data_IF_384467040682
#
_entry.id   IF_384467040682
#
_cell.length_a   1.000
_cell.length_b   1.000
_cell.length_c   1.000
_cell.angle_alpha   90.00
_cell.angle_beta   90.00
_cell.angle_gamma   90.00
#
_symmetry.space_group_name_H-M   'P 1'
#
loop_
_entity.id
_entity.type
_entity.pdbx_description
1 polymer ?
#
# COMPACT_ATOMS: atom_id res chain seq x y z
N UNK A 1 -2.91 5.41 -30.87
CA UNK A 1 -1.65 4.58 -29.66
C UNK A 1 -2.89 3.80 -28.69
N UNK A 2 -3.12 2.86 -28.78
CA UNK A 2 -3.85 2.02 -27.46
C UNK A 2 -3.43 2.18 -26.13
N UNK A 3 -3.70 2.99 -25.00
CA UNK A 3 -3.00 3.24 -24.20
C UNK A 3 -3.00 1.50 -23.87
N UNK A 4 -1.94 0.90 -23.73
CA UNK A 4 -1.57 -0.58 -22.73
C UNK A 4 -2.56 -0.34 -21.82
N UNK A 5 -3.42 -1.39 -21.30
CA UNK A 5 -4.07 -2.33 -20.28
C UNK A 5 -3.02 -1.77 -18.83
N UNK A 6 -3.49 -0.80 -18.26
CA UNK A 6 -2.31 -0.76 -17.23
C UNK A 6 -2.39 -1.44 -15.98
N UNK A 7 -1.11 -1.76 -16.13
CA UNK A 7 -0.53 -2.90 -14.50
C UNK A 7 -1.02 -2.56 -13.37
N UNK A 8 -1.57 -1.55 -13.26
CA UNK A 8 -1.24 -0.37 -12.31
C UNK A 8 -2.85 -1.46 -11.25
N UNK A 9 -3.35 -1.95 -11.64
CA UNK A 9 -4.57 -2.70 -10.63
C UNK A 9 -4.42 -3.95 -10.21
N UNK A 10 -2.60 -4.08 -9.67
CA UNK A 10 -2.15 -4.89 -8.48
C UNK A 10 -1.10 -4.25 -7.48
N UNK A 11 -1.13 -2.92 -7.41
CA UNK A 11 -0.49 -2.23 -6.89
C UNK A 11 -0.79 -2.20 -5.59
N UNK A 12 -0.07 -2.37 -4.13
CA UNK A 12 -0.27 -2.81 -2.92
C UNK A 12 0.10 -2.10 -2.02
N UNK A 13 -0.34 -1.76 -0.78
CA UNK A 13 0.41 -0.76 0.14
C UNK A 13 1.18 -1.52 0.73
N UNK A 14 2.50 -1.59 0.89
CA UNK A 14 3.47 -2.29 2.23
C UNK A 14 3.65 -1.27 2.96
N UNK A 15 3.78 -1.69 4.32
CA UNK A 15 4.34 -1.38 5.17
C UNK A 15 5.23 -2.21 6.45
N UNK A 16 6.10 -1.36 6.78
CA UNK A 16 7.06 -2.39 7.08
C UNK A 16 7.73 -1.54 8.27
N UNK A 17 7.62 -2.07 9.25
CA UNK A 17 8.57 -1.93 10.94
C UNK A 17 9.31 -3.15 11.60
N UNK A 18 10.45 -2.56 11.99
CA UNK A 18 11.39 -2.93 12.70
C UNK A 18 11.80 -2.27 13.73
N UNK A 19 11.19 -2.33 15.10
CA UNK A 19 11.06 -1.26 16.31
C UNK A 19 12.41 -1.69 17.13
N UNK A 20 12.81 -2.98 16.99
CA UNK A 20 14.71 -3.34 17.81
C UNK A 20 15.39 -1.93 17.20
N UNK A 21 15.00 -1.43 15.95
CA UNK A 21 16.31 -0.51 14.99
C UNK A 21 15.65 1.03 15.03
N UNK A 22 14.51 1.08 15.47
CA UNK A 22 13.49 2.20 15.09
C UNK A 22 13.33 2.33 13.65
N UNK A 23 13.25 1.68 12.76
CA UNK A 23 13.46 1.09 11.10
C UNK A 23 11.88 1.20 10.77
N UNK A 24 11.44 2.07 10.47
CA UNK A 24 10.05 1.95 9.58
C UNK A 24 9.85 2.53 8.41
N UNK A 25 9.40 2.17 7.22
CA UNK A 25 9.36 1.98 5.74
C UNK A 25 8.04 1.78 5.20
N UNK A 26 7.71 2.54 4.03
CA UNK A 26 6.35 2.30 3.33
C UNK A 26 6.26 2.53 1.71
N UNK A 27 5.95 1.61 1.05
CA UNK A 27 6.03 1.72 -0.41
C UNK A 27 4.60 0.93 -1.38
N UNK A 28 4.59 1.48 -2.37
CA UNK A 28 3.59 0.65 -3.32
C UNK A 28 4.65 -0.58 -4.11
N UNK A 29 3.79 -1.86 -3.98
CA UNK A 29 4.55 -3.40 -4.46
C UNK A 29 3.42 -3.51 -5.43
N UNK A 30 3.67 -4.00 -6.96
CA UNK A 30 3.02 -4.41 -8.01
C UNK A 30 2.98 -5.94 -7.16
N UNK A 31 2.00 -6.65 -7.09
CA UNK A 31 1.82 -8.16 -6.68
C UNK A 31 2.41 -8.62 -8.27
N UNK A 32 2.01 -8.49 -9.54
CA UNK A 32 2.41 -8.70 -10.90
C UNK A 32 3.80 -8.28 -11.28
N UNK A 33 4.65 -8.04 -10.32
CA UNK A 33 5.77 -7.68 -10.99
C UNK A 33 6.96 -8.59 -11.38
N UNK A 34 7.06 -8.52 -12.19
CA UNK A 34 8.73 -9.58 -12.63
C UNK A 34 9.62 -9.33 -11.83
N UNK A 35 9.90 -8.65 -10.62
CA UNK A 35 10.88 -8.91 -9.83
C UNK A 35 10.73 -9.47 -9.18
N UNK A 36 11.85 -10.26 -9.04
CA UNK A 36 11.66 -11.59 -7.78
C UNK A 36 11.68 -11.12 -6.05
N UNK A 37 10.89 -11.39 -5.63
CA UNK A 37 10.78 -10.86 -4.21
C UNK A 37 11.78 -10.75 -3.41
N UNK A 38 12.93 -11.99 -3.94
CA UNK A 38 14.27 -12.42 -3.25
C UNK A 38 14.83 -11.02 -3.49
N UNK A 39 15.20 -10.29 -4.45
CA UNK A 39 16.05 -9.31 -5.20
C UNK A 39 15.14 -8.22 -4.47
N UNK A 40 14.30 -7.56 -4.15
CA UNK A 40 13.62 -6.87 -3.73
C UNK A 40 14.02 -7.07 -2.02
N UNK A 41 13.74 -7.61 -1.63
CA UNK A 41 14.15 -7.86 -0.19
C UNK A 41 15.39 -7.78 -0.01
N UNK A 42 16.41 -8.22 -0.88
CA UNK A 42 17.65 -7.51 -1.11
C UNK A 42 18.04 -6.08 -1.03
N UNK A 43 17.56 -4.93 -2.03
CA UNK A 43 17.20 -4.07 -2.09
C UNK A 43 17.12 -3.58 -0.80
N UNK A 44 15.83 -3.54 0.14
CA UNK A 44 15.56 -3.21 1.26
C UNK A 44 16.36 -3.40 2.56
N UNK A 45 17.34 -4.57 2.19
CA UNK A 45 18.22 -4.46 3.03
C UNK A 45 19.41 -3.96 3.54
N UNK A 46 20.17 -3.52 2.24
CA UNK A 46 20.84 -2.30 2.02
C UNK A 46 19.97 -1.07 2.24
N UNK A 47 19.23 -0.88 1.99
CA UNK A 47 18.20 0.67 2.72
C UNK A 47 18.18 0.27 3.69
N UNK A 48 17.95 -0.63 4.34
CA UNK A 48 17.77 -0.72 6.08
C UNK A 48 19.26 -0.38 6.53
N UNK A 49 20.26 -1.36 6.28
CA UNK A 49 21.58 -1.34 6.63
C UNK A 49 21.96 0.46 6.61
N UNK A 50 22.01 0.94 5.10
CA UNK A 50 22.25 2.60 5.51
C UNK A 50 21.29 3.70 6.20
N UNK A 51 20.01 3.71 6.31
CA UNK A 51 19.32 3.65 7.65
C UNK A 51 19.57 4.18 9.18
N UNK A 52 20.18 2.68 9.60
CA UNK A 52 20.90 2.62 11.10
C UNK A 52 22.18 3.33 11.40
N UNK A 53 22.07 4.45 11.85
CA UNK A 53 22.91 4.93 12.29
C UNK A 53 24.07 4.46 13.48
N UNK A 54 25.49 3.91 12.36
CA UNK A 54 26.61 3.82 13.54
C UNK A 54 26.65 2.63 14.30
N UNK A 55 25.55 1.46 13.88
CA UNK A 55 25.76 0.22 14.87
C UNK A 55 26.16 -0.90 14.30
N UNK A 56 27.04 -0.97 14.34
CA UNK A 56 27.75 -2.41 13.51
C UNK A 56 26.97 -3.83 14.16
N UNK A 57 26.38 -4.00 12.60
CA UNK A 57 25.27 -5.05 12.64
C UNK A 57 25.79 -6.06 12.55
N UNK A 58 25.98 -7.27 13.67
CA UNK A 58 26.38 -8.29 13.05
C UNK A 58 25.61 -9.07 12.13
N UNK A 59 26.59 -9.60 11.52
CA UNK A 59 25.99 -10.85 9.87
C UNK A 59 24.35 -11.68 10.42
N UNK A 60 25.02 -12.10 11.62
CA UNK A 60 23.43 -12.99 12.12
C UNK A 60 22.22 -11.74 12.45
N UNK A 61 22.72 -11.17 12.78
CA UNK A 61 20.91 -10.01 12.91
C UNK A 61 20.84 -9.93 11.44
N UNK A 62 21.51 -9.36 10.07
CA UNK A 62 21.44 -8.90 9.01
C UNK A 62 20.09 -10.14 8.32
N UNK A 63 20.79 -11.53 8.46
CA UNK A 63 20.17 -12.84 8.25
C UNK A 63 18.72 -13.17 8.89
N UNK A 64 18.71 -12.17 10.33
CA UNK A 64 17.37 -12.24 10.87
C UNK A 64 16.62 -11.40 10.21
N UNK A 65 16.72 -9.94 9.91
CA UNK A 65 16.17 -8.82 9.60
C UNK A 65 15.81 -8.91 7.72
N UNK A 66 16.37 -10.01 7.22
CA UNK A 66 16.04 -10.49 5.81
C UNK A 66 15.21 -11.35 5.92
N UNK A 67 14.84 -12.49 6.89
CA UNK A 67 13.71 -12.98 6.90
C UNK A 67 12.72 -12.52 7.72
N UNK A 68 12.98 -11.09 8.61
CA UNK A 68 11.47 -10.31 8.91
C UNK A 68 11.36 -10.11 7.77
N UNK A 69 11.98 -8.93 7.12
CA UNK A 69 11.52 -8.42 5.97
C UNK A 69 10.40 -9.02 4.45
N UNK A 70 10.80 -10.88 4.78
CA UNK A 70 10.74 -11.75 3.78
C UNK A 70 9.29 -11.73 4.45
N UNK A 71 9.35 -12.12 5.54
CA UNK A 71 7.53 -12.60 6.34
C UNK A 71 6.69 -11.49 6.49
N UNK A 72 6.92 -10.04 6.27
CA UNK A 72 6.17 -9.02 6.85
C UNK A 72 5.47 -9.06 5.24
N UNK A 73 6.69 -8.94 4.65
CA UNK A 73 6.29 -8.28 3.05
C UNK A 73 5.11 -9.57 2.54
N UNK A 74 5.65 -10.83 2.39
CA UNK A 74 5.28 -11.76 2.00
C UNK A 74 3.54 -11.97 2.32
N UNK A 75 3.45 -11.58 3.88
CA UNK A 75 2.24 -12.03 4.33
C UNK A 75 0.87 -10.97 3.71
N UNK A 76 1.96 -9.86 3.89
CA UNK A 76 0.97 -8.51 3.36
C UNK A 76 0.31 -8.74 1.84
N UNK A 77 1.37 -9.52 1.43
CA UNK A 77 0.98 -9.57 -0.31
C UNK A 77 0.26 -10.91 -0.31
N UNK A 78 0.01 -11.59 0.44
CA UNK A 78 -1.02 -12.47 0.40
C UNK A 78 -2.32 -11.96 0.75
N UNK A 79 -2.23 -11.72 1.52
CA UNK A 79 -3.21 -11.06 2.30
C UNK A 79 -3.98 -10.39 1.39
N UNK A 80 -3.63 -8.86 0.97
CA UNK A 80 -4.14 -7.72 -0.25
C UNK A 80 -4.15 -8.71 -1.14
N UNK A 81 -3.27 -9.21 -1.73
CA UNK A 81 -4.09 -10.51 -3.06
C UNK A 81 -4.93 -11.04 -2.98
N UNK A 82 -5.27 -11.74 -1.49
CA UNK A 82 -7.13 -12.54 -1.18
C UNK A 82 -7.73 -11.76 -1.36
N UNK A 83 -7.59 -10.00 -0.80
CA UNK A 83 -8.74 -8.94 -0.59
C UNK A 83 -9.28 -8.44 -2.46
N UNK A 84 -8.11 -8.19 -3.08
CA UNK A 84 -8.42 -7.68 -4.36
C UNK A 84 -9.29 -9.11 -5.35
N UNK A 85 -8.50 -9.89 -5.12
CA UNK A 85 -9.23 -11.38 -5.94
C UNK A 85 -10.58 -11.82 -4.97
N UNK A 86 -10.72 -11.37 -4.28
CA UNK A 86 -12.59 -11.73 -3.73
C UNK A 86 -13.48 -11.03 -4.76
N UNK A 87 -14.01 -11.62 -5.19
CA UNK A 87 -15.22 -11.84 -6.68
C UNK A 87 -16.30 -11.03 -5.94
N UNK A 88 -16.85 -10.69 -4.63
CA UNK A 88 -17.41 -9.69 -4.23
C UNK A 88 -16.88 -8.49 -4.05
N UNK A 89 -15.47 -8.02 -3.95
CA UNK A 89 -15.09 -7.03 -3.79
C UNK A 89 -14.55 -6.54 -5.28
N UNK A 90 -14.03 -7.53 -6.71
CA UNK A 90 -13.33 -7.60 -7.85
C UNK A 90 -14.87 -7.39 -8.44
N UNK A 91 -15.91 -8.02 -8.40
CA UNK A 91 -17.49 -7.53 -9.54
C UNK A 91 -18.54 -7.14 -8.83
N UNK A 92 -18.47 -6.26 -7.50
CA UNK A 92 -19.28 -5.45 -7.60
C UNK A 92 -18.71 -3.77 -7.10
N UNK A 93 -18.91 -3.04 -7.76
CA UNK A 93 -18.60 -1.83 -7.27
C UNK A 93 -18.73 -0.69 -6.24
N UNK A 94 -18.28 -0.67 -5.11
CA UNK A 94 -18.47 -0.12 -4.36
C UNK A 94 -18.09 1.61 -4.17
N UNK A 95 -19.11 1.89 -3.19
CA UNK A 95 -18.32 3.62 -3.40
C UNK A 95 -17.67 3.59 -1.91
N UNK A 96 -16.58 3.61 -2.48
CA UNK A 96 -15.12 3.94 -0.60
C UNK A 96 -14.96 5.35 -0.46
N UNK A 97 -15.86 5.52 1.35
CA UNK A 97 -15.15 6.83 1.75
C UNK A 97 -14.35 7.00 2.26
N UNK A 98 -13.37 8.13 1.53
CA UNK A 98 -12.02 8.39 1.62
C UNK A 98 -11.64 9.65 2.18
N UNK A 99 -10.64 9.77 2.96
CA UNK A 99 -10.12 11.18 3.86
C UNK A 99 -8.39 11.34 2.74
N UNK A 100 -8.48 12.75 2.27
CA UNK A 100 -7.68 13.12 1.99
C UNK A 100 -6.72 13.76 3.42
N UNK A 101 -5.69 14.05 3.37
CA UNK A 101 -5.03 15.17 4.65
C UNK A 101 -3.59 15.11 4.18
N UNK A 102 -3.29 16.18 3.65
CA UNK A 102 -2.09 16.91 2.73
C UNK A 102 -1.95 17.65 4.44
N UNK A 103 -0.97 17.76 4.75
CA UNK A 103 -0.16 18.75 5.78
C UNK A 103 1.38 18.78 5.86
N UNK A 104 1.90 19.96 5.34
CA UNK A 104 3.11 20.61 5.37
C UNK A 104 3.64 21.85 5.00
N UNK A 105 3.71 22.18 6.08
CA UNK A 105 4.98 23.41 5.97
C UNK A 105 3.10 24.95 6.55
N UNK A 106 3.42 25.44 5.21
CA UNK A 106 1.94 26.42 5.04
C UNK A 106 1.03 25.67 4.38
N UNK A 107 0.85 24.53 4.16
CA UNK A 107 -1.07 23.69 3.02
C UNK A 107 -1.03 23.26 4.13
N UNK A 108 -2.50 23.01 4.15
CA UNK A 108 -3.11 22.26 5.19
C UNK A 108 -4.86 21.92 4.05
N UNK A 109 -4.32 20.87 3.54
CA UNK A 109 -5.92 20.17 2.54
C UNK A 109 -6.40 19.09 3.64
N UNK A 110 -8.06 19.09 3.93
CA UNK A 110 -8.51 18.23 4.68
C UNK A 110 -9.82 17.84 3.88
N UNK A 111 -9.90 16.73 3.20
CA UNK A 111 -11.22 16.35 2.15
C UNK A 111 -11.57 15.13 2.54
N UNK A 112 -12.78 15.09 2.88
CA UNK A 112 -14.08 13.71 2.24
C UNK A 112 -14.52 13.79 1.19
N UNK A 113 -13.90 12.49 0.54
CA UNK A 113 -14.48 12.17 -1.04
C UNK A 113 -15.35 11.03 -1.00
N UNK A 114 -15.57 10.44 -2.22
CA UNK A 114 -16.46 9.22 -2.28
C UNK A 114 -16.07 9.03 -3.91
N UNK A 115 -14.94 8.07 -3.80
CA UNK A 115 -14.41 7.04 -4.85
C UNK A 115 -15.31 5.81 -5.02
N UNK A 116 -15.47 5.45 -6.59
CA UNK A 116 -15.90 3.74 -6.82
C UNK A 116 -14.37 3.19 -6.18
N UNK A 117 -14.47 1.88 -6.14
CA UNK A 117 -14.05 0.77 -5.40
C UNK A 117 -12.92 0.24 -6.70
N UNK A 118 -12.84 0.50 -8.22
CA UNK A 118 -12.13 0.62 -8.75
C UNK A 118 -10.90 1.39 -9.11
N UNK A 119 -10.80 2.71 -8.46
CA UNK A 119 -10.33 3.65 -8.50
C UNK A 119 -8.87 3.16 -8.07
N UNK A 120 -8.89 2.19 -7.40
CA UNK A 120 -7.49 1.68 -6.68
C UNK A 120 -6.57 1.20 -8.39
N UNK A 121 -7.45 1.44 -9.66
CA UNK A 121 -6.62 1.27 -10.78
C UNK A 121 -5.81 2.37 -11.17
N UNK A 122 -6.24 3.46 -10.95
CA UNK A 122 -6.31 4.72 -11.26
C UNK A 122 -5.54 5.89 -10.03
N UNK A 123 -5.77 5.43 -8.91
CA UNK A 123 -5.70 6.07 -8.04
C UNK A 123 -3.98 6.78 -8.03
N UNK A 124 -2.98 6.65 -8.53
CA UNK A 124 -1.75 7.56 -9.40
C UNK A 124 -1.95 8.79 -9.85
N UNK A 125 -3.16 8.72 -10.76
CA UNK A 125 -4.01 9.43 -11.86
C UNK A 125 -4.46 10.34 -10.89
N UNK A 126 -5.46 10.14 -10.30
CA UNK A 126 -6.47 10.59 -9.44
C UNK A 126 -5.67 11.62 -8.68
N UNK A 127 -4.78 11.08 -7.96
CA UNK A 127 -3.74 11.93 -7.18
C UNK A 127 -2.77 12.99 -7.55
N UNK A 128 -2.27 12.47 -9.11
CA UNK A 128 -1.80 13.93 -9.78
C UNK A 128 -2.82 14.94 -10.46
N UNK A 129 -4.17 14.80 -10.46
CA UNK A 129 -4.92 15.44 -11.25
C UNK A 129 -5.24 16.59 -9.62
N UNK A 130 -5.61 15.68 -8.87
CA UNK A 130 -5.93 16.51 -7.44
C UNK A 130 -4.97 17.60 -6.99
N UNK A 131 -3.83 17.05 -7.02
CA UNK A 131 -2.55 18.36 -6.92
C UNK A 131 -2.85 19.32 -7.64
N UNK A 132 -3.04 19.07 -8.84
CA UNK A 132 -2.89 20.24 -9.65
C UNK A 132 -3.71 21.16 -9.91
N UNK A 133 -5.41 20.68 -9.71
CA UNK A 133 -6.23 21.20 -9.22
C UNK A 133 -6.06 21.91 -8.04
N UNK A 134 -5.49 21.82 -6.99
CA UNK A 134 -5.49 22.70 -5.65
C UNK A 134 -4.46 23.19 -5.85
N UNK A 135 -3.61 23.30 -6.70
CA UNK A 135 -2.18 23.88 -6.67
C UNK A 135 -1.10 23.71 -5.68
N UNK A 136 -1.05 22.56 -5.84
CA UNK A 136 -0.17 22.12 -4.38
C UNK A 136 1.05 21.04 -5.65
N UNK A 137 2.34 20.65 -4.73
CA UNK A 137 3.45 20.09 -5.39
C UNK A 137 2.73 18.22 -5.87
N UNK A 138 3.09 17.91 -6.96
CA UNK A 138 3.28 17.07 -7.70
C UNK A 138 4.03 15.88 -6.76
N UNK A 139 4.85 16.09 -5.68
CA UNK A 139 5.91 15.23 -4.70
C UNK A 139 4.95 14.72 -3.51
N UNK A 140 3.68 15.57 -3.21
CA UNK A 140 2.18 15.55 -2.34
C UNK A 140 1.37 13.84 -3.02
N UNK A 141 1.58 13.13 -4.21
CA UNK A 141 0.79 12.35 -5.01
C UNK A 141 0.85 11.38 -4.23
N UNK A 142 2.20 11.08 -4.49
CA UNK A 142 2.96 9.85 -4.25
C UNK A 142 2.63 9.31 -2.67
N UNK A 143 2.69 10.33 -1.55
CA UNK A 143 2.16 9.80 -0.19
C UNK A 143 0.57 9.63 -0.28
N UNK A 144 0.13 11.02 -0.94
CA UNK A 144 -1.82 10.85 -0.87
C UNK A 144 -2.01 9.38 -1.65
N UNK A 145 -1.64 8.80 -2.53
CA UNK A 145 -2.17 7.82 -3.62
C UNK A 145 -1.88 6.54 -2.15
N UNK A 146 -0.66 6.41 -1.57
CA UNK A 146 -0.45 5.39 -0.80
C UNK A 146 -1.14 5.37 0.31
N UNK A 147 -1.60 6.76 0.93
CA UNK A 147 -2.88 6.56 2.05
C UNK A 147 -4.26 6.22 1.83
N UNK A 148 -4.22 6.39 0.41
CA UNK A 148 -5.80 6.72 -0.14
C UNK A 148 -5.94 5.16 -0.67
N UNK A 149 -4.71 4.40 -1.14
CA UNK A 149 -4.86 3.14 -1.23
C UNK A 149 -4.83 2.20 -0.12
N UNK A 150 -4.06 2.47 0.89
CA UNK A 150 -4.27 1.88 2.17
C UNK A 150 -6.06 2.00 2.70
N UNK A 151 -6.69 2.99 2.64
CA UNK A 151 -8.11 3.20 2.98
C UNK A 151 -8.54 2.10 2.45
N UNK A 152 -8.50 1.89 1.12
CA UNK A 152 -9.65 1.01 -0.34
C UNK A 152 -9.09 -0.60 0.59
N UNK A 153 -7.80 -0.54 1.04
CA UNK A 153 -7.39 -2.14 1.43
C UNK A 153 -8.17 -2.22 2.74
N UNK A 154 -8.32 -1.04 3.79
CA UNK A 154 -8.91 -1.63 4.40
C UNK A 154 -10.15 -1.65 4.72
N UNK A 155 -11.25 -0.70 3.39
CA UNK A 155 -12.60 -1.25 3.19
C UNK A 155 -12.71 -2.86 2.69
N UNK A 156 -11.89 -2.99 1.85
CA UNK A 156 -11.96 -4.17 1.38
C UNK A 156 -11.96 -5.76 2.63
N UNK A 157 -11.09 -5.14 3.91
CA UNK A 157 -10.91 -5.41 4.69
C UNK A 157 -12.42 -5.61 5.20
N UNK A 158 -13.09 -4.64 5.78
CA UNK A 158 -14.35 -4.37 6.53
C UNK A 158 -15.08 -5.73 5.83
N UNK A 159 -15.40 -5.16 4.37
CA UNK A 159 -16.15 -6.46 3.61
C UNK A 159 -16.01 -7.42 3.81
N UNK A 160 -15.04 -7.97 3.57
CA UNK A 160 -14.41 -9.37 3.60
C UNK A 160 -15.31 -10.26 4.80
N UNK A 161 -15.01 -9.41 6.24
CA UNK A 161 -14.90 -9.51 8.01
C UNK A 161 -16.63 -9.68 7.81
N UNK A 162 -17.37 -8.91 7.80
CA UNK A 162 -18.91 -8.64 7.76
C UNK A 162 -19.51 -9.84 7.09
N UNK A 163 -18.99 -10.65 5.93
CA UNK A 163 -19.28 -11.82 5.29
C UNK A 163 -18.97 -13.06 6.19
N UNK A 164 -17.94 -12.76 6.82
CA UNK A 164 -17.51 -14.34 7.59
C UNK A 164 -18.53 -14.34 8.94
N UNK A 165 -18.93 -13.32 9.75
CA UNK A 165 -19.79 -13.39 10.80
C UNK A 165 -21.11 -13.79 10.19
N UNK A 166 -21.73 -13.26 8.98
CA UNK A 166 -22.89 -13.32 8.48
C UNK A 166 -23.05 -14.79 8.06
N UNK A 167 -22.10 -15.72 7.80
CA UNK A 167 -22.22 -17.20 7.73
C UNK A 167 -21.72 -18.29 9.28
N UNK A 168 -21.47 -17.59 9.81
CA UNK A 168 -21.19 -18.19 11.37
C UNK A 168 -22.34 -18.22 12.02
N UNK A 169 -23.73 -17.41 11.66
CA UNK A 169 -24.67 -17.39 12.42
C UNK A 169 -25.79 -17.78 11.59
N UNK A 170 -25.44 -18.02 10.36
CA UNK A 170 -26.61 -18.99 9.51
C UNK A 170 -26.43 -20.26 9.50
N UNK A 171 -25.31 -21.37 10.47
CA UNK A 171 -25.10 -22.53 10.75
C UNK A 171 -25.51 -22.87 12.15
#
# INVERSE_FOLDING_TARGET
MKITEYTTGYLIPIKISIPLFSFETKFVYNIKSSLNLETFIDILLVEFKSSITRRTIKESSLKNVKELLKYQISHQIHYFNSLINNPRIRDTSYDVPLKISIEKESISIKENIVLPSFINYEIEIFCNDFCIENNVSTEFSGEMSFSLREQIMCFFANISQEMSENTSNAS
#
